data_IF_767075985256
#
_entry.id   IF_767075985256
#
_cell.length_a   1.000
_cell.length_b   1.000
_cell.length_c   1.000
_cell.angle_alpha   90.00
_cell.angle_beta   90.00
_cell.angle_gamma   90.00
#
_symmetry.space_group_name_H-M   'P 1'
#
loop_
_entity.id
_entity.type
_entity.pdbx_description
1 polymer ?
#
# COMPACT_ATOMS: atom_id res chain seq x y z
N UNK A 1 64.42 -30.77 -10.39
CA UNK A 1 63.79 -31.00 -9.53
C UNK A 1 62.36 -30.44 -8.77
N UNK A 2 61.30 -29.65 -9.16
CA UNK A 2 60.56 -29.58 -8.38
C UNK A 2 59.33 -29.73 -9.00
N UNK A 3 57.76 -30.67 -9.16
CA UNK A 3 57.24 -31.21 -9.69
C UNK A 3 55.86 -30.15 -9.14
N UNK A 4 55.08 -29.57 -10.08
CA UNK A 4 54.13 -28.44 -9.66
C UNK A 4 52.91 -29.41 -10.00
N UNK A 5 52.44 -30.17 -8.91
CA UNK A 5 50.89 -30.88 -8.99
C UNK A 5 49.72 -30.17 -8.78
N UNK A 6 48.99 -30.23 -10.24
CA UNK A 6 47.32 -29.69 -10.11
C UNK A 6 46.75 -30.03 -9.60
N UNK A 7 46.12 -29.81 -8.36
CA UNK A 7 44.82 -30.15 -7.55
C UNK A 7 44.14 -29.94 -8.33
N UNK A 8 43.14 -30.87 -8.46
CA UNK A 8 41.60 -30.97 -9.18
C UNK A 8 40.72 -30.56 -8.11
N UNK A 9 40.21 -29.23 -7.68
CA UNK A 9 39.10 -28.52 -7.34
C UNK A 9 38.18 -29.45 -7.59
N UNK A 10 37.62 -30.31 -6.68
CA UNK A 10 36.14 -30.69 -6.86
C UNK A 10 35.13 -29.34 -7.03
N UNK A 11 34.01 -29.25 -8.26
CA UNK A 11 33.35 -28.10 -8.23
C UNK A 11 32.60 -28.54 -6.96
N UNK A 12 32.07 -26.95 -6.57
CA UNK A 12 30.98 -26.83 -5.52
C UNK A 12 29.66 -28.05 -6.05
N UNK A 13 29.11 -28.93 -5.00
CA UNK A 13 28.65 -29.74 -5.05
C UNK A 13 27.03 -28.36 -5.14
N UNK A 14 26.56 -28.99 -6.27
CA UNK A 14 25.51 -28.69 -7.08
C UNK A 14 24.36 -29.07 -5.96
N UNK A 15 23.87 -28.21 -4.89
CA UNK A 15 22.57 -28.38 -4.25
C UNK A 15 21.61 -28.62 -4.90
N UNK A 16 21.41 -30.27 -5.23
CA UNK A 16 19.88 -30.63 -5.89
C UNK A 16 18.66 -29.96 -5.13
N UNK A 17 18.10 -28.80 -5.67
CA UNK A 17 16.92 -29.07 -7.03
C UNK A 17 15.91 -30.23 -6.24
N UNK A 18 15.49 -30.01 -5.34
CA UNK A 18 13.97 -30.54 -4.65
C UNK A 18 14.12 -30.00 -3.77
N UNK A 19 13.65 -28.27 -4.40
CA UNK A 19 12.85 -27.58 -3.41
C UNK A 19 11.02 -28.08 -3.87
N UNK A 20 10.98 -28.56 -3.25
CA UNK A 20 9.22 -28.78 -3.81
C UNK A 20 8.33 -27.24 -3.62
N UNK A 21 8.00 -27.78 -5.02
CA UNK A 21 7.51 -26.88 -5.83
C UNK A 21 6.37 -26.34 -4.79
N UNK A 22 6.30 -25.91 -3.93
CA UNK A 22 5.29 -25.41 -3.41
C UNK A 22 4.53 -24.00 -4.34
N UNK A 23 3.99 -24.67 -4.67
CA UNK A 23 3.05 -23.71 -6.08
C UNK A 23 3.01 -22.20 -4.97
N UNK A 24 3.60 -21.04 -5.67
CA UNK A 24 3.96 -19.69 -5.12
C UNK A 24 2.79 -19.26 -4.67
N UNK A 25 1.87 -19.56 -3.47
CA UNK A 25 0.71 -19.03 -3.16
C UNK A 25 0.80 -17.06 -3.20
N UNK A 26 0.03 -16.42 -4.13
CA UNK A 26 -0.21 -15.47 -4.12
C UNK A 26 -0.06 -14.94 -2.05
N UNK A 27 -0.12 -13.67 -2.20
CA UNK A 27 -0.12 -13.54 -0.94
C UNK A 27 -1.69 -13.05 -0.14
N UNK A 28 -2.18 -13.26 0.93
CA UNK A 28 -3.51 -13.16 1.09
C UNK A 28 -3.69 -11.48 0.73
N UNK A 29 -5.09 -11.21 0.51
CA UNK A 29 -5.08 -9.77 -0.01
C UNK A 29 -4.47 -8.64 1.47
N UNK A 30 -3.70 -7.96 1.17
CA UNK A 30 -3.72 -6.74 2.29
C UNK A 30 -5.11 -6.45 3.24
N UNK A 31 -5.20 -6.44 4.44
CA UNK A 31 -6.20 -6.24 4.86
C UNK A 31 -5.89 -4.78 5.46
N UNK A 32 -5.32 -4.16 5.04
CA UNK A 32 -4.66 -2.28 5.24
C UNK A 32 -5.78 -1.67 4.17
N UNK A 33 -6.58 -0.84 4.14
CA UNK A 33 -6.54 0.27 3.62
C UNK A 33 -6.17 1.42 3.52
N UNK A 34 -6.14 2.12 4.50
CA UNK A 34 -5.73 3.29 4.75
C UNK A 34 -5.16 3.57 6.34
N UNK A 35 -4.08 3.59 6.44
CA UNK A 35 -3.51 3.68 7.14
C UNK A 35 -1.92 5.46 7.71
N UNK A 36 -3.08 6.43 8.34
CA UNK A 36 -2.48 7.85 8.20
C UNK A 36 -1.73 7.95 9.28
N UNK A 37 -0.18 8.25 9.25
CA UNK A 37 0.73 8.41 10.48
C UNK A 37 1.53 9.77 10.52
N UNK A 38 1.13 10.11 11.44
CA UNK A 38 1.67 11.72 12.01
C UNK A 38 3.18 11.76 12.31
N UNK A 39 4.52 12.68 12.14
CA UNK A 39 5.56 12.79 12.80
C UNK A 39 4.93 12.90 14.52
N UNK A 40 6.15 12.64 15.06
CA UNK A 40 6.54 12.63 16.63
C UNK A 40 5.83 14.23 17.08
N UNK A 41 5.12 14.45 18.27
CA UNK A 41 5.21 16.31 18.48
C UNK A 41 6.70 16.81 18.84
N UNK A 42 7.33 17.37 17.89
CA UNK A 42 8.16 18.00 17.70
C UNK A 42 8.86 19.07 19.21
N UNK A 43 9.65 17.67 19.77
CA UNK A 43 9.64 18.88 21.46
C UNK A 43 9.90 20.16 21.55
N UNK A 44 10.37 20.97 20.38
CA UNK A 44 11.08 22.34 20.39
C UNK A 44 9.72 23.78 20.15
N UNK A 45 8.92 22.66 19.15
CA UNK A 45 7.19 23.63 19.58
C UNK A 45 7.31 24.06 20.46
N UNK A 46 6.92 22.61 21.22
CA UNK A 46 6.14 22.57 22.96
C UNK A 46 7.18 23.21 23.90
N UNK A 47 9.05 23.35 24.12
CA UNK A 47 9.37 24.04 23.93
C UNK A 47 9.34 25.99 24.32
N UNK A 48 9.03 26.29 23.38
CA UNK A 48 8.79 27.57 22.58
C UNK A 48 7.21 28.13 23.23
N UNK A 49 6.35 27.38 23.38
CA UNK A 49 4.91 27.89 23.58
C UNK A 49 5.35 27.50 25.13
N UNK A 50 5.51 26.40 25.64
CA UNK A 50 5.69 26.96 27.17
C UNK A 50 6.56 28.08 27.65
N UNK A 51 7.79 28.18 26.77
CA UNK A 51 8.13 29.56 27.15
C UNK A 51 7.74 30.77 26.78
N UNK A 52 6.95 30.90 26.06
CA UNK A 52 5.85 32.25 25.72
C UNK A 52 4.66 32.30 26.17
N UNK A 53 4.21 31.39 27.01
CA UNK A 53 2.91 31.44 28.08
C UNK A 53 3.57 31.67 29.44
N UNK A 54 4.79 31.20 29.90
CA UNK A 54 5.18 31.70 31.25
C UNK A 54 6.30 32.96 31.50
N UNK A 55 6.27 33.86 29.84
CA UNK A 55 6.19 35.14 30.81
C UNK A 55 5.80 35.98 30.08
N UNK A 56 4.84 35.71 29.06
CA UNK A 56 3.32 36.84 28.65
C UNK A 56 2.30 37.06 29.42
N UNK A 57 2.65 36.50 30.78
CA UNK A 57 0.65 36.11 31.71
C UNK A 57 1.55 36.89 33.00
N UNK A 58 2.39 37.11 33.17
CA UNK A 58 3.01 37.83 34.73
C UNK A 58 3.05 39.38 34.12
N UNK A 59 2.74 39.50 32.42
CA UNK A 59 3.09 41.57 31.85
C UNK A 59 1.71 41.72 31.50
N UNK A 60 0.60 41.43 31.51
CA UNK A 60 -0.63 41.56 31.02
C UNK A 60 -1.77 41.99 31.79
N UNK A 61 -1.95 41.54 33.46
CA UNK A 61 -2.57 41.58 34.43
C UNK A 61 -2.35 43.29 35.12
N UNK A 62 -1.01 43.72 34.83
CA UNK A 62 -1.14 44.98 35.36
C UNK A 62 -1.40 46.23 34.79
N UNK A 63 -2.77 46.40 34.27
CA UNK A 63 -2.84 47.65 33.78
C UNK A 63 -3.05 48.93 34.90
N UNK A 64 -2.67 49.97 34.99
CA UNK A 64 -2.02 50.66 35.56
C UNK A 64 -3.37 51.01 36.83
N UNK A 65 -4.49 50.56 36.58
CA UNK A 65 -5.60 50.34 37.71
C UNK A 65 -5.08 49.36 38.45
N UNK A 66 -4.06 48.57 38.28
CA UNK A 66 -4.04 47.63 39.36
C UNK A 66 -3.58 47.66 40.76
N UNK A 67 -3.15 48.74 40.89
CA UNK A 67 -2.44 49.34 42.50
C UNK A 67 -3.60 48.99 43.29
N UNK A 68 -5.05 49.13 43.00
CA UNK A 68 -5.62 49.47 44.23
C UNK A 68 -6.54 48.14 44.57
N UNK A 69 -6.24 47.13 44.42
CA UNK A 69 -6.78 45.91 44.77
C UNK A 69 -5.56 44.78 45.70
N UNK A 70 -5.03 45.18 46.12
CA UNK A 70 -3.53 44.73 46.81
C UNK A 70 -3.91 44.33 48.65
N UNK A 71 -5.16 44.73 49.02
CA UNK A 71 -5.68 44.19 50.41
C UNK A 71 -6.54 43.26 50.85
N UNK A 72 -7.31 42.94 49.55
CA UNK A 72 -8.12 41.53 50.33
C UNK A 72 -7.69 40.10 49.51
N UNK A 73 -6.41 39.22 50.29
CA UNK A 73 -6.97 37.95 50.12
C UNK A 73 -6.02 37.35 49.35
N UNK A 74 -4.75 37.32 49.96
CA UNK A 74 -3.70 36.40 48.78
C UNK A 74 -3.51 34.72 48.88
N UNK A 75 -4.82 34.91 48.54
CA UNK A 75 -4.57 33.03 48.24
C UNK A 75 -5.19 32.56 47.01
N UNK A 76 -5.97 33.61 46.21
CA UNK A 76 -6.45 33.63 44.88
C UNK A 76 -5.39 33.32 43.96
N UNK A 77 -4.18 34.12 43.34
CA UNK A 77 -3.18 34.11 42.70
C UNK A 77 -2.79 33.04 42.31
N UNK A 78 -2.16 32.21 44.03
CA UNK A 78 -1.73 30.72 43.85
C UNK A 78 -2.13 29.73 43.22
N UNK A 79 -3.06 29.34 43.51
CA UNK A 79 -4.43 28.46 42.77
C UNK A 79 -4.24 28.41 41.34
N UNK A 80 -4.34 29.49 40.33
CA UNK A 80 -4.60 29.39 39.44
C UNK A 80 -2.73 29.03 38.75
N UNK A 81 -1.87 29.50 39.09
CA UNK A 81 -0.64 29.20 38.73
C UNK A 81 -0.14 28.00 39.11
N UNK A 82 -0.56 27.45 40.47
CA UNK A 82 -0.35 25.79 40.69
C UNK A 82 -1.50 24.99 39.24
N UNK A 83 -2.61 25.78 39.15
CA UNK A 83 -3.24 24.34 38.39
C UNK A 83 -2.61 25.02 36.84
N UNK A 84 -2.41 25.53 36.03
CA UNK A 84 -1.37 25.72 35.06
C UNK A 84 -0.24 24.73 34.90
N UNK A 85 0.96 25.14 36.41
CA UNK A 85 1.71 23.73 36.15
C UNK A 85 1.83 22.39 36.43
N UNK A 86 0.42 22.44 37.31
CA UNK A 86 -0.36 20.99 37.18
C UNK A 86 -0.55 19.99 35.63
N UNK A 87 -1.06 21.18 34.92
CA UNK A 87 -1.62 20.53 33.49
C UNK A 87 -0.42 20.31 32.52
N UNK A 88 0.58 21.23 32.70
CA UNK A 88 1.60 21.20 31.71
C UNK A 88 2.42 20.51 32.34
N UNK A 89 2.61 19.86 33.81
CA UNK A 89 3.28 18.86 34.45
C UNK A 89 2.76 16.72 33.77
N UNK A 90 1.24 17.37 33.88
CA UNK A 90 0.63 16.25 33.28
C UNK A 90 1.10 16.04 31.65
N UNK A 91 0.70 17.20 31.07
CA UNK A 91 1.36 17.26 29.53
C UNK A 91 3.06 16.28 29.60
N UNK A 92 3.80 17.14 30.02
CA UNK A 92 5.26 16.56 30.08
C UNK A 92 5.18 14.88 30.92
N UNK A 93 4.87 14.62 31.51
CA UNK A 93 4.97 13.27 31.77
C UNK A 93 4.11 11.89 31.19
N UNK A 94 3.12 12.71 29.87
CA UNK A 94 2.18 11.87 29.35
C UNK A 94 3.09 12.12 28.07
N UNK A 95 4.05 12.62 27.76
CA UNK A 95 4.77 12.65 27.15
C UNK A 95 6.25 11.85 27.00
N UNK A 96 6.71 12.23 28.10
CA UNK A 96 7.92 11.57 28.73
C UNK A 96 8.28 10.31 28.68
N UNK A 97 6.41 9.38 28.75
CA UNK A 97 6.04 8.41 28.75
C UNK A 97 5.99 7.37 27.55
N UNK A 98 6.25 8.39 26.54
CA UNK A 98 5.98 7.65 25.08
C UNK A 98 6.99 6.61 24.56
N UNK A 99 6.36 6.23 23.64
CA UNK A 99 7.49 4.98 23.19
C UNK A 99 8.05 5.96 22.15
N UNK A 100 9.29 5.36 22.31
CA UNK A 100 10.33 6.38 21.56
C UNK A 100 10.46 5.55 20.26
N UNK A 101 10.43 5.78 19.12
CA UNK A 101 10.74 6.06 17.96
C UNK A 101 12.39 5.19 17.60
N UNK A 102 12.80 4.14 17.32
CA UNK A 102 13.97 3.30 16.89
C UNK A 102 15.45 4.77 16.65
N UNK A 103 16.14 5.17 17.56
CA UNK A 103 17.23 5.93 17.49
C UNK A 103 17.15 6.80 15.65
N UNK A 104 17.48 5.07 14.90
CA UNK A 104 17.87 5.44 13.40
C UNK A 104 17.05 5.61 12.83
N UNK A 105 15.47 5.76 13.47
CA UNK A 105 14.04 5.82 12.68
C UNK A 105 14.12 7.24 12.24
N UNK A 106 13.99 8.29 11.19
CA UNK A 106 13.14 9.32 10.89
C UNK A 106 11.45 10.01 11.34
N UNK A 107 11.29 10.45 12.09
CA UNK A 107 9.64 10.83 11.82
C UNK A 107 9.36 11.45 10.74
N UNK A 108 8.09 11.09 10.31
CA UNK A 108 7.40 11.28 9.09
C UNK A 108 5.97 11.71 8.99
N UNK A 109 5.51 12.37 8.48
CA UNK A 109 4.30 12.00 8.05
C UNK A 109 4.74 11.17 7.07
N UNK A 110 3.48 9.76 6.97
CA UNK A 110 3.14 8.83 5.99
C UNK A 110 1.82 8.19 5.87
N UNK A 111 1.79 7.64 4.74
CA UNK A 111 0.42 6.84 5.17
C UNK A 111 0.95 5.08 4.56
N UNK A 112 0.08 3.92 5.22
CA UNK A 112 0.44 2.90 4.65
C UNK A 112 -0.90 2.87 3.70
N UNK A 113 -0.99 2.19 2.49
CA UNK A 113 -2.09 2.15 2.06
C UNK A 113 -2.12 0.00 1.35
N UNK A 114 -2.83 -0.66 0.49
CA UNK A 114 -2.73 -1.67 -0.10
C UNK A 114 -1.57 -1.86 -1.21
N UNK A 115 -0.97 -0.72 -1.42
CA UNK A 115 -0.07 -1.09 -2.70
C UNK A 115 1.67 -0.59 -2.39
N UNK A 116 1.90 -0.30 -1.02
CA UNK A 116 2.95 0.45 -0.72
C UNK A 116 2.79 1.66 0.28
N UNK A 117 3.70 2.29 0.58
CA UNK A 117 3.89 3.69 1.64
C UNK A 117 4.07 4.81 1.19
N UNK A 118 3.50 5.70 1.16
CA UNK A 118 3.50 7.73 0.90
C UNK A 118 3.96 7.79 2.54
N UNK A 119 5.33 8.46 1.60
CA UNK A 119 6.45 8.87 2.69
C UNK A 119 5.90 10.37 2.21
N UNK A 120 5.78 11.27 3.24
CA UNK A 120 5.71 13.00 3.51
C UNK A 120 6.93 13.27 3.72
N UNK A 121 7.82 13.58 2.79
CA UNK A 121 9.09 14.46 3.41
C UNK A 121 9.59 15.69 2.46
N UNK A 122 8.61 16.84 2.89
CA UNK A 122 8.64 18.10 2.67
C UNK A 122 8.34 18.52 1.57
N UNK A 123 8.91 18.88 0.28
CA UNK A 123 8.12 19.32 -1.22
C UNK A 123 7.72 18.76 -1.64
N UNK A 124 7.58 17.57 -1.78
CA UNK A 124 7.20 16.12 -2.68
C UNK A 124 7.26 15.04 -1.98
N UNK A 125 6.04 13.68 -1.94
CA UNK A 125 6.12 13.02 -1.68
C UNK A 125 6.78 11.61 -2.55
N UNK A 126 7.07 11.26 -1.48
CA UNK A 126 8.02 9.79 -1.51
C UNK A 126 7.52 8.27 -1.68
N UNK A 127 7.11 7.79 -3.03
CA UNK A 127 6.52 6.65 -3.00
C UNK A 127 6.97 5.28 -2.86
N UNK A 128 6.99 4.58 -1.74
CA UNK A 128 7.96 3.29 -1.83
C UNK A 128 6.96 2.04 -1.78
N UNK A 129 6.92 1.63 -3.05
CA UNK A 129 6.43 0.13 -3.22
C UNK A 129 6.77 -1.01 -2.51
N UNK A 130 6.13 -2.08 -2.11
CA UNK A 130 6.51 -3.19 -1.85
C UNK A 130 7.88 -3.72 -1.35
N UNK A 131 8.53 -3.56 -2.95
CA UNK A 131 9.77 -4.46 -3.08
C UNK A 131 10.42 -3.71 -2.63
N UNK A 132 10.96 -2.14 -1.87
CA UNK A 132 11.56 -1.16 -1.48
C UNK A 132 11.29 -1.54 -0.07
N UNK A 133 10.35 -2.02 0.37
CA UNK A 133 9.96 -2.29 2.45
C UNK A 133 10.36 -3.46 2.43
N UNK A 134 11.69 -3.19 3.55
CA UNK A 134 11.95 -4.92 4.17
C UNK A 134 11.38 -5.05 5.11
N UNK A 135 10.97 -4.48 6.52
CA UNK A 135 10.52 -4.31 7.54
C UNK A 135 9.63 -3.61 7.91
N UNK A 136 8.40 -3.85 8.32
CA UNK A 136 7.42 -3.05 9.69
C UNK A 136 7.75 -3.88 10.83
N UNK A 137 7.34 -2.68 11.49
CA UNK A 137 7.25 -2.99 12.85
C UNK A 137 6.32 -1.98 13.74
N UNK A 138 5.43 -2.39 14.35
CA UNK A 138 4.71 -1.71 15.19
C UNK A 138 4.85 -1.85 16.37
N UNK A 139 4.97 -1.06 17.48
CA UNK A 139 4.70 -0.96 18.80
C UNK A 139 4.01 0.10 19.54
N UNK A 140 3.57 -0.89 20.15
CA UNK A 140 1.78 -0.29 20.73
C UNK A 140 2.45 -0.47 22.32
N UNK A 141 1.59 0.66 22.95
CA UNK A 141 1.51 1.49 23.88
C UNK A 141 -0.31 1.24 24.77
N UNK A 142 -0.02 0.44 25.43
CA UNK A 142 -1.22 0.15 26.75
C UNK A 142 -1.07 1.00 27.49
N UNK A 143 -2.49 1.44 28.23
CA UNK A 143 -2.94 1.89 29.53
C UNK A 143 -3.43 0.78 29.99
N UNK A 144 -3.80 0.96 31.37
CA UNK A 144 -4.74 0.28 32.03
C UNK A 144 -6.05 1.25 32.59
N UNK A 145 -7.34 1.22 31.95
CA UNK A 145 -8.58 1.62 32.18
C UNK A 145 -9.65 0.88 32.98
N UNK A 146 -9.40 1.53 34.14
CA UNK A 146 -10.03 0.35 34.97
C UNK A 146 -9.67 -1.28 35.48
N UNK A 147 -8.48 -1.64 34.71
CA UNK A 147 -8.52 -2.86 34.86
C UNK A 147 -8.24 -3.49 33.79
N UNK A 148 -8.69 -2.82 32.18
CA UNK A 148 -8.66 -3.29 31.58
C UNK A 148 -7.49 -2.80 30.50
N UNK A 149 -6.94 -3.68 29.88
CA UNK A 149 -5.80 -2.57 29.01
C UNK A 149 -6.26 -2.42 27.51
N UNK A 150 -6.11 -0.94 27.54
CA UNK A 150 -6.52 -0.29 26.15
C UNK A 150 -5.24 -0.01 25.57
N UNK A 151 -5.48 -0.31 24.29
CA UNK A 151 -4.31 0.75 23.24
C UNK A 151 -4.78 2.01 23.24
N UNK A 152 -3.34 3.30 23.94
CA UNK A 152 -3.28 4.61 23.28
C UNK A 152 -2.85 4.82 22.16
N UNK A 153 -1.61 4.52 21.74
CA UNK A 153 -0.89 5.12 20.36
C UNK A 153 -0.05 3.41 20.42
N UNK A 154 0.06 3.68 19.10
CA UNK A 154 0.91 2.78 18.15
C UNK A 154 2.27 3.81 17.73
N UNK A 155 3.18 3.44 17.29
CA UNK A 155 4.57 3.60 16.87
C UNK A 155 4.53 3.05 15.48
N UNK A 156 4.39 2.82 14.22
CA UNK A 156 4.45 2.38 13.09
C UNK A 156 6.09 2.34 12.41
N UNK A 157 7.48 2.07 12.18
CA UNK A 157 8.14 2.00 11.88
C UNK A 157 8.62 1.25 10.47
N UNK A 158 8.51 2.12 9.29
CA UNK A 158 8.60 0.80 8.10
C UNK A 158 10.73 1.02 7.47
N UNK A 159 11.02 -0.04 7.50
CA UNK A 159 12.36 0.14 7.11
C UNK A 159 12.82 -0.17 5.97
N UNK A 160 13.60 0.43 4.72
CA UNK A 160 13.45 0.04 3.99
C UNK A 160 14.82 -0.50 4.19
N UNK A 161 16.03 -1.17 2.49
CA UNK A 161 17.72 -1.22 2.53
C UNK A 161 18.33 -0.23 3.62
N UNK A 162 18.19 0.99 2.98
CA UNK A 162 18.54 2.19 3.26
C UNK A 162 18.51 3.07 4.76
N UNK A 163 16.69 3.46 4.88
CA UNK A 163 15.98 3.85 5.66
C UNK A 163 15.29 3.41 6.32
N UNK A 164 15.17 3.99 7.77
CA UNK A 164 13.78 3.96 8.47
C UNK A 164 13.06 5.23 8.89
N UNK A 165 11.89 5.20 8.69
CA UNK A 165 10.40 6.13 8.55
C UNK A 165 10.00 5.34 9.60
N UNK A 166 9.67 6.23 10.84
CA UNK A 166 8.82 6.19 11.44
C UNK A 166 7.71 7.29 11.88
N UNK A 167 6.63 6.80 12.56
CA UNK A 167 5.38 7.45 12.63
C UNK A 167 4.20 7.15 13.70
N UNK A 168 3.58 7.99 14.27
CA UNK A 168 2.05 7.64 14.96
C UNK A 168 1.16 7.33 14.52
N UNK A 169 0.38 6.84 15.44
CA UNK A 169 -1.22 6.73 15.11
C UNK A 169 -1.94 6.58 16.83
N UNK A 170 -2.95 7.24 16.28
CA UNK A 170 -3.85 6.62 17.48
C UNK A 170 -4.28 5.39 17.80
N UNK A 171 -4.55 4.65 18.95
CA UNK A 171 -4.85 3.25 19.15
C UNK A 171 -3.92 2.39 18.29
N UNK A 172 -4.98 1.21 17.73
CA UNK A 172 -4.46 -0.01 16.79
C UNK A 172 -4.58 0.12 15.59
N UNK A 173 -3.22 -0.17 14.59
CA UNK A 173 -3.55 0.27 13.41
C UNK A 173 -3.53 -0.74 12.61
N UNK A 174 -4.15 -2.67 13.28
CA UNK A 174 -4.81 -3.43 12.47
C UNK A 174 -3.43 -3.98 11.52
N UNK A 175 -2.08 -4.12 11.15
CA UNK A 175 -1.20 -4.13 10.56
C UNK A 175 -0.35 -5.69 10.49
N UNK A 176 -1.16 -6.31 11.51
CA UNK A 176 -0.68 -7.42 11.79
C UNK A 176 -0.47 -8.23 10.71
N UNK A 177 -1.34 -8.75 9.90
CA UNK A 177 -1.25 -9.50 8.30
C UNK A 177 -0.51 -9.17 7.62
N UNK A 178 -0.37 -7.17 7.42
CA UNK A 178 0.40 -6.57 6.61
C UNK A 178 1.94 -7.11 7.35
N UNK A 179 2.76 -7.46 8.56
CA UNK A 179 3.48 -7.40 9.06
C UNK A 179 3.98 -9.11 8.42
N UNK A 180 2.73 -10.22 9.14
CA UNK A 180 3.46 -10.65 8.36
C UNK A 180 3.84 -11.50 7.21
N UNK A 181 3.34 -10.59 6.31
CA UNK A 181 3.72 -10.97 4.50
C UNK A 181 3.79 -9.81 3.91
N UNK A 182 4.82 -8.75 4.35
CA UNK A 182 5.96 -7.91 3.68
C UNK A 182 7.00 -8.62 2.69
N UNK A 183 7.38 -9.83 2.72
CA UNK A 183 7.85 -10.67 2.10
C UNK A 183 7.30 -10.88 1.17
N UNK A 184 5.81 -11.90 1.52
CA UNK A 184 5.44 -12.19 0.15
C UNK A 184 4.70 -10.93 -0.58
N UNK A 185 4.00 -9.84 -0.20
CA UNK A 185 3.65 -8.84 -0.81
C UNK A 185 4.98 -8.12 -1.78
N UNK A 186 6.33 -8.17 -1.22
CA UNK A 186 7.24 -7.71 -2.02
C UNK A 186 7.39 -8.35 -3.74
N UNK A 187 7.54 -10.01 -2.59
CA UNK A 187 7.63 -10.66 -4.57
C UNK A 187 6.60 -10.66 -5.72
N UNK A 188 5.40 -10.64 -4.66
CA UNK A 188 3.96 -10.79 -5.64
C UNK A 188 4.22 -9.36 -6.89
N UNK A 189 4.35 -7.98 -5.82
CA UNK A 189 4.54 -6.74 -6.32
C UNK A 189 5.94 -6.43 -6.69
N UNK A 190 6.72 -6.89 -7.23
CA UNK A 190 7.67 -6.88 -8.21
C UNK A 190 7.60 -8.11 -9.58
N UNK A 191 6.33 -9.10 -9.26
CA UNK A 191 6.53 -10.12 -10.55
C UNK A 191 6.22 -8.83 -11.95
N UNK A 192 6.66 -9.28 -12.89
CA UNK A 192 6.90 -8.63 -14.28
C UNK A 192 4.82 -9.30 -14.25
N UNK A 193 4.63 -8.17 -15.05
CA UNK A 193 2.89 -8.79 -16.15
C UNK A 193 3.15 -9.33 -17.06
N UNK A 194 2.27 -10.50 -17.63
CA UNK A 194 2.46 -11.23 -18.48
C UNK A 194 1.37 -10.60 -20.15
N UNK A 195 1.97 -10.95 -21.21
CA UNK A 195 1.61 -10.54 -22.75
C UNK A 195 0.44 -11.69 -22.96
N UNK A 196 0.89 -12.40 -22.62
CA UNK A 196 -0.39 -13.95 -22.43
C UNK A 196 -1.06 -14.06 -21.11
N UNK A 197 -2.09 -15.40 -20.95
CA UNK A 197 -3.02 -15.82 -19.75
C UNK A 197 -2.15 -17.32 -19.19
N UNK A 198 -1.14 -17.30 -19.95
CA UNK A 198 -0.13 -18.93 -19.50
C UNK A 198 1.08 -18.61 -18.83
N UNK A 199 1.00 -16.88 -18.82
CA UNK A 199 2.24 -15.97 -17.61
C UNK A 199 3.72 -16.13 -18.18
N UNK A 200 3.60 -17.02 -19.40
CA UNK A 200 5.38 -17.04 -20.15
C UNK A 200 5.77 -16.21 -20.77
N UNK A 201 4.98 -14.95 -21.15
CA UNK A 201 5.64 -14.02 -21.76
C UNK A 201 5.34 -12.89 -20.52
N UNK A 202 6.99 -11.98 -20.20
CA UNK A 202 6.83 -10.95 -19.45
C UNK A 202 6.58 -10.05 -20.16
N UNK A 203 5.58 -8.86 -19.84
CA UNK A 203 5.14 -7.51 -20.65
C UNK A 203 6.39 -6.05 -20.12
N UNK A 204 6.69 -5.24 -21.06
CA UNK A 204 7.62 -4.45 -20.59
C UNK A 204 8.92 -4.58 -20.34
N UNK A 205 9.92 -3.18 -20.47
CA UNK A 205 11.19 -3.22 -20.03
C UNK A 205 11.82 -2.89 -19.18
N UNK A 206 11.11 -2.91 -18.10
CA UNK A 206 11.72 -2.41 -16.49
C UNK A 206 10.25 -1.71 -15.35
N UNK A 207 10.53 -1.63 -14.53
CA UNK A 207 9.10 -1.47 -13.15
C UNK A 207 8.73 -0.56 -13.35
N UNK A 208 8.83 0.88 -14.04
CA UNK A 208 8.11 1.81 -13.94
C UNK A 208 7.37 2.40 -15.65
N UNK A 209 8.37 1.58 -16.30
CA UNK A 209 7.78 1.87 -17.98
C UNK A 209 5.98 1.85 -18.43
N UNK A 210 5.36 2.61 -18.55
CA UNK A 210 3.85 2.50 -18.22
C UNK A 210 4.09 1.48 -19.88
N UNK A 211 2.60 0.93 -19.54
CA UNK A 211 2.48 -0.36 -20.09
C UNK A 211 1.04 -1.29 -20.03
N UNK A 212 -0.17 -0.07 -19.31
CA UNK A 212 -1.46 -0.43 -19.73
C UNK A 212 -1.74 0.13 -21.10
N UNK A 213 -1.18 0.72 -22.01
CA UNK A 213 -1.44 0.70 -23.58
C UNK A 213 -1.43 -0.55 -24.50
N UNK A 214 -0.28 -1.16 -23.86
CA UNK A 214 0.01 -2.39 -24.67
C UNK A 214 -0.31 -3.46 -23.84
N UNK A 215 -0.92 -3.59 -22.95
CA UNK A 215 -2.27 -4.91 -22.18
C UNK A 215 -3.15 -4.83 -22.94
N UNK A 216 -4.01 -3.36 -22.98
CA UNK A 216 -5.48 -2.71 -23.46
C UNK A 216 -5.33 -3.41 -24.81
N UNK A 217 -4.32 -3.17 -25.96
CA UNK A 217 -3.87 -3.72 -27.12
C UNK A 217 -3.71 -5.05 -27.32
N UNK A 218 -2.75 -5.76 -26.22
CA UNK A 218 -3.28 -7.75 -26.56
C UNK A 218 -4.92 -7.92 -26.04
N UNK A 219 -5.38 -7.39 -24.86
CA UNK A 219 -6.87 -7.84 -24.58
C UNK A 219 -7.66 -7.86 -25.79
N UNK A 220 -7.30 -6.57 -26.81
CA UNK A 220 -8.56 -6.63 -27.73
C UNK A 220 -7.75 -7.56 -29.08
N UNK A 221 -6.44 -7.49 -29.13
CA UNK A 221 -5.88 -8.82 -30.34
C UNK A 221 -6.41 -10.31 -29.36
N UNK A 222 -6.67 -10.50 -28.34
CA UNK A 222 -7.42 -11.74 -27.98
C UNK A 222 -8.44 -11.91 -28.12
N UNK A 223 -9.30 -10.52 -28.46
CA UNK A 223 -10.82 -10.85 -28.06
C UNK A 223 -11.19 -10.93 -29.70
N UNK A 224 -10.31 -10.35 -30.63
CA UNK A 224 -10.18 -10.16 -32.07
C UNK A 224 -9.86 -10.94 -33.29
N UNK A 225 -8.94 -11.77 -32.81
CA UNK A 225 -8.47 -12.52 -33.66
C UNK A 225 -8.94 -14.06 -33.62
N UNK A 226 -8.72 -14.93 -34.56
CA UNK A 226 -9.23 -15.98 -34.79
C UNK A 226 -8.56 -16.99 -34.09
N UNK A 227 -6.96 -16.54 -33.24
CA UNK A 227 -5.69 -17.17 -33.02
C UNK A 227 -6.60 -16.91 -30.91
N UNK A 228 -6.22 -15.52 -30.93
CA UNK A 228 -7.30 -15.09 -29.20
C UNK A 228 -8.77 -16.16 -29.04
N UNK A 229 -9.60 -16.18 -30.17
CA UNK A 229 -10.74 -16.97 -30.25
C UNK A 229 -10.32 -18.60 -29.90
N UNK A 230 -9.42 -19.48 -30.33
CA UNK A 230 -8.97 -20.46 -29.99
C UNK A 230 -8.43 -20.60 -28.40
N UNK A 231 -7.69 -19.81 -28.47
CA UNK A 231 -7.04 -19.56 -26.84
C UNK A 231 -7.76 -19.31 -25.45
N UNK A 232 -9.10 -18.43 -26.03
CA UNK A 232 -10.16 -18.52 -25.42
C UNK A 232 -11.62 -19.51 -25.15
N UNK A 233 -10.86 -20.61 -26.00
CA UNK A 233 -12.05 -21.18 -26.30
C UNK A 233 -13.64 -20.69 -26.99
N UNK A 234 -13.06 -19.41 -27.40
CA UNK A 234 -14.32 -18.97 -28.07
C UNK A 234 -15.25 -19.86 -29.05
N UNK A 235 -16.63 -19.59 -29.43
CA UNK A 235 -16.54 -20.52 -30.60
C UNK A 235 -16.49 -19.39 -31.72
N UNK A 236 -16.82 -20.20 -32.68
CA UNK A 236 -16.13 -20.02 -34.10
C UNK A 236 -16.87 -18.66 -34.61
N UNK A 237 -16.60 -17.63 -34.54
CA UNK A 237 -17.17 -16.67 -35.11
C UNK A 237 -17.86 -16.56 -36.36
N UNK A 238 -19.36 -16.97 -36.05
CA UNK A 238 -20.29 -17.49 -37.99
C UNK A 238 -20.50 -15.73 -37.91
N UNK A 239 -20.55 -15.91 -39.53
CA UNK A 239 -21.31 -14.80 -40.31
C UNK A 239 -22.62 -14.10 -39.63
N UNK A 240 -23.18 -14.82 -38.84
CA UNK A 240 -24.43 -14.38 -38.18
C UNK A 240 -24.26 -13.95 -36.65
N UNK A 241 -23.34 -12.65 -36.65
CA UNK A 241 -22.91 -12.23 -35.20
C UNK A 241 -24.01 -11.67 -34.38
N UNK A 242 -25.19 -12.33 -33.68
CA UNK A 242 -25.95 -11.84 -32.94
C UNK A 242 -25.60 -12.62 -31.52
N UNK A 243 -24.51 -12.35 -30.49
CA UNK A 243 -24.26 -12.59 -29.24
C UNK A 243 -23.38 -14.11 -29.40
N UNK A 244 -22.57 -13.60 -29.55
CA UNK A 244 -21.25 -14.54 -29.05
C UNK A 244 -21.07 -15.11 -27.68
N UNK A 245 -22.22 -16.04 -26.91
CA UNK A 245 -22.31 -16.11 -25.69
C UNK A 245 -20.98 -16.74 -25.10
N UNK A 246 -20.85 -16.61 -24.15
CA UNK A 246 -19.35 -17.00 -23.52
C UNK A 246 -19.70 -18.11 -23.27
N UNK A 247 -18.69 -18.96 -23.46
CA UNK A 247 -19.38 -20.50 -22.31
C UNK A 247 -18.46 -20.51 -21.60
N UNK A 248 -18.80 -21.89 -20.52
CA UNK A 248 -18.45 -22.23 -19.30
C UNK A 248 -17.02 -22.10 -19.64
N UNK A 249 -16.46 -22.57 -20.54
CA UNK A 249 -14.63 -23.13 -20.65
C UNK A 249 -14.17 -21.70 -21.03
N UNK A 250 -14.41 -20.51 -21.28
CA UNK A 250 -13.91 -19.50 -21.25
C UNK A 250 -13.92 -18.83 -20.25
N UNK A 251 -15.06 -18.83 -18.98
CA UNK A 251 -15.12 -18.66 -18.10
C UNK A 251 -14.18 -18.99 -17.19
N UNK A 252 -13.85 -20.15 -17.20
CA UNK A 252 -12.96 -21.64 -16.55
C UNK A 252 -11.48 -21.06 -16.66
N UNK A 253 -10.95 -20.65 -17.54
CA UNK A 253 -9.94 -19.87 -18.30
C UNK A 253 -9.47 -18.57 -17.65
N UNK A 254 -10.30 -18.00 -17.66
CA UNK A 254 -9.84 -16.78 -16.64
C UNK A 254 -10.48 -16.51 -16.12
N UNK A 255 -11.39 -17.16 -15.03
CA UNK A 255 -10.99 -17.48 -13.69
C UNK A 255 -9.81 -17.83 -13.10
N UNK A 256 -9.37 -18.99 -13.56
CA UNK A 256 -7.66 -19.76 -13.38
C UNK A 256 -7.16 -18.77 -13.92
N UNK A 257 -6.74 -17.83 -14.30
CA UNK A 257 -5.91 -16.90 -14.41
C UNK A 257 -6.40 -15.72 -13.63
N UNK A 258 -7.20 -15.31 -13.31
CA UNK A 258 -7.29 -14.42 -12.23
C UNK A 258 -7.12 -14.87 -10.64
N UNK A 259 -7.50 -15.92 -10.53
CA UNK A 259 -7.69 -17.12 -9.13
C UNK A 259 -5.67 -16.65 -8.89
N UNK A 260 -4.42 -16.42 -10.06
CA UNK A 260 -3.35 -16.72 -10.14
C UNK A 260 -2.94 -18.14 -10.35
N UNK A 261 -3.92 -19.44 -10.49
CA UNK A 261 -3.65 -20.43 -10.50
C UNK A 261 -2.71 -21.02 -11.92
N UNK A 262 -2.13 -20.05 -12.39
CA UNK A 262 -1.16 -20.26 -14.09
C UNK A 262 0.06 -19.99 -13.44
N UNK A 263 0.74 -21.37 -13.27
CA UNK A 263 2.35 -21.40 -13.54
C UNK A 263 2.71 -20.40 -14.37
N UNK A 264 3.92 -19.40 -14.13
CA UNK A 264 4.57 -18.31 -14.92
C UNK A 264 5.46 -17.49 -14.34
N UNK A 265 6.22 -17.24 -15.22
CA UNK A 265 7.71 -15.92 -14.35
C UNK A 265 6.73 -15.02 -14.32
N UNK A 266 5.83 -14.46 -15.25
CA UNK A 266 5.04 -13.25 -15.10
C UNK A 266 3.28 -13.06 -14.42
N UNK A 267 2.65 -12.11 -14.31
CA UNK A 267 1.43 -12.67 -13.50
C UNK A 267 0.49 -11.80 -14.86
N UNK A 268 -0.75 -13.22 -15.10
CA UNK A 268 -1.32 -12.98 -16.64
C UNK A 268 -2.55 -12.44 -15.57
N UNK A 269 -2.72 -11.73 -14.52
CA UNK A 269 -4.12 -11.29 -13.83
C UNK A 269 -4.14 -10.21 -14.26
N UNK A 270 -3.29 -9.06 -14.73
CA UNK A 270 -4.18 -7.90 -15.66
C UNK A 270 -4.76 -8.27 -16.92
N UNK A 271 -3.64 -8.76 -17.55
CA UNK A 271 -4.50 -9.47 -18.65
C UNK A 271 -5.92 -9.69 -19.26
N UNK A 272 -5.85 -11.17 -18.33
CA UNK A 272 -7.30 -11.79 -17.66
C UNK A 272 -8.72 -10.96 -16.86
N UNK A 273 -8.03 -9.76 -16.75
CA UNK A 273 -9.06 -8.94 -16.05
C UNK A 273 -9.24 -7.96 -17.23
N UNK A 274 -8.51 -7.21 -18.15
CA UNK A 274 -9.00 -6.53 -19.03
C UNK A 274 -10.03 -7.59 -20.56
N UNK A 275 -9.54 -8.84 -20.79
CA UNK A 275 -10.50 -9.72 -21.45
C UNK A 275 -11.75 -10.19 -20.88
N UNK A 276 -11.92 -10.22 -19.62
CA UNK A 276 -12.92 -10.47 -18.48
C UNK A 276 -13.52 -9.53 -19.40
N UNK A 277 -13.23 -7.96 -19.05
CA UNK A 277 -13.95 -7.17 -19.34
C UNK A 277 -14.92 -6.56 -20.25
N UNK A 278 -13.83 -6.88 -21.65
CA UNK A 278 -14.24 -6.54 -22.92
C UNK A 278 -15.27 -7.81 -23.26
N UNK A 279 -15.19 -9.03 -22.74
CA UNK A 279 -16.18 -9.83 -22.95
C UNK A 279 -17.51 -9.76 -22.28
N UNK A 280 -17.46 -8.85 -21.26
CA UNK A 280 -18.88 -8.79 -21.06
C UNK A 280 -19.00 -9.90 -19.51
N UNK A 281 -17.86 -10.50 -19.02
CA UNK A 281 -17.93 -11.71 -17.89
C UNK A 281 -18.56 -11.28 -16.72
N UNK A 282 -19.64 -10.36 -16.55
CA UNK A 282 -20.14 -10.37 -15.02
C UNK A 282 -19.79 -10.91 -13.66
N UNK A 283 -20.03 -12.29 -14.39
CA UNK A 283 -20.14 -13.77 -13.52
C UNK A 283 -18.20 -13.32 -12.54
N UNK A 284 -17.25 -12.86 -12.93
CA UNK A 284 -16.12 -12.45 -12.30
C UNK A 284 -15.95 -11.31 -11.95
N UNK A 285 -17.10 -11.15 -11.71
CA UNK A 285 -16.99 -8.86 -11.00
C UNK A 285 -16.84 -9.35 -9.19
N UNK A 286 -16.91 -10.40 -9.30
CA UNK A 286 -16.15 -10.33 -7.45
C UNK A 286 -14.84 -10.51 -7.85
N UNK A 287 -14.28 -11.55 -8.77
CA UNK A 287 -12.72 -11.73 -8.48
C UNK A 287 -12.04 -11.15 -8.62
N UNK A 288 -12.62 -9.90 -9.71
CA UNK A 288 -12.41 -8.50 -10.09
C UNK A 288 -11.93 -7.29 -8.79
N UNK A 289 -12.42 -7.31 -7.98
CA UNK A 289 -12.82 -6.59 -6.91
C UNK A 289 -12.03 -7.13 -6.09
N UNK A 290 -11.93 -8.22 -5.68
CA UNK A 290 -10.32 -9.12 -4.99
C UNK A 290 -9.25 -8.68 -5.39
N UNK A 291 -9.23 -8.78 -6.95
CA UNK A 291 -7.43 -8.52 -7.74
C UNK A 291 -7.77 -7.03 -7.40
N UNK A 292 -8.90 -5.87 -7.62
CA UNK A 292 -8.13 -4.64 -6.73
C UNK A 292 -7.42 -4.14 -5.56
N UNK A 293 -7.41 -5.14 -4.73
CA UNK A 293 -6.43 -4.77 -3.66
C UNK A 293 -5.43 -5.85 -3.48
N UNK A 294 -5.25 -6.20 -4.72
CA UNK A 294 -3.56 -7.16 -4.72
C UNK A 294 -2.75 -5.47 -4.69
N UNK A 295 -1.27 -6.04 -3.99
CA UNK A 295 0.07 -5.62 -3.72
C UNK A 295 0.47 -4.94 -4.74
N UNK A 296 0.23 -5.35 -6.03
CA UNK A 296 0.70 -4.70 -7.06
C UNK A 296 0.09 -3.82 -7.84
N UNK A 297 0.26 -2.56 -7.87
CA UNK A 297 -0.43 -1.46 -8.09
C UNK A 297 -1.01 -1.44 -9.56
N UNK A 298 -0.24 -1.85 -10.52
CA UNK A 298 -0.93 -2.01 -12.01
C UNK A 298 -1.89 -3.30 -11.90
N UNK A 299 -1.93 -4.27 -11.31
CA UNK A 299 -2.96 -4.91 -10.91
C UNK A 299 -3.92 -4.83 -10.65
N UNK A 300 -3.84 -3.84 -9.57
CA UNK A 300 -4.91 -3.37 -8.82
C UNK A 300 -5.70 -2.75 -9.73
N UNK A 301 -4.89 -1.61 -10.37
CA UNK A 301 -5.85 -0.45 -11.01
C UNK A 301 -6.66 -1.21 -12.30
N UNK A 302 -5.31 -1.94 -13.15
CA UNK A 302 -6.25 -2.79 -14.14
C UNK A 302 -7.85 -3.47 -13.78
N UNK A 303 -7.37 -4.20 -12.69
CA UNK A 303 -8.45 -4.79 -11.83
C UNK A 303 -9.82 -3.56 -11.51
N UNK A 304 -9.39 -2.64 -11.24
CA UNK A 304 -10.48 -1.56 -10.57
C UNK A 304 -11.03 -1.18 -12.19
N UNK A 305 -10.74 -1.00 -13.24
CA UNK A 305 -10.78 -0.24 -14.44
C UNK A 305 -11.54 -1.62 -15.24
N UNK A 306 -11.22 -2.50 -15.25
CA UNK A 306 -12.23 -3.92 -15.60
C UNK A 306 -13.21 -4.28 -14.79
N UNK A 307 -13.63 -4.08 -13.66
CA UNK A 307 -14.52 -4.06 -12.71
C UNK A 307 -15.48 -2.77 -12.92
N UNK A 308 -15.06 -1.52 -12.95
CA UNK A 308 -15.94 -0.77 -13.37
C UNK A 308 -16.50 -0.37 -14.56
N UNK A 309 -15.92 -1.47 -15.63
CA UNK A 309 -15.96 -1.38 -16.73
C UNK A 309 -17.73 -2.32 -16.95
N UNK A 310 -17.37 -3.05 -16.25
CA UNK A 310 -18.41 -4.68 -15.95
C UNK A 310 -19.85 -4.22 -15.41
N UNK A 311 -19.29 -2.78 -15.01
CA UNK A 311 -20.51 -2.31 -14.25
C UNK A 311 -20.58 -2.28 -12.35
N UNK A 312 -19.44 -2.82 -12.20
CA UNK A 312 -19.37 -2.64 -10.25
C UNK A 312 -19.31 -1.77 -9.69
N UNK A 313 -20.09 -1.28 -9.29
CA UNK A 313 -19.99 0.19 -7.71
C UNK A 313 -18.70 0.78 -7.97
N UNK A 314 -18.33 2.31 -8.16
CA UNK A 314 -17.19 2.42 -7.17
C UNK A 314 -16.76 2.54 -6.08
N UNK A 315 -18.07 2.35 -5.64
CA UNK A 315 -17.80 1.96 -3.30
C UNK A 315 -17.53 0.69 -3.32
N UNK A 316 -17.33 -0.41 -4.56
CA UNK A 316 -16.91 -1.61 -4.06
C UNK A 316 -15.61 -1.77 -4.82
N UNK A 317 -15.54 -1.39 -6.37
CA UNK A 317 -14.33 -1.59 -7.00
C UNK A 317 -12.95 -0.80 -6.41
N UNK A 318 -13.41 0.83 -5.97
CA UNK A 318 -12.36 1.53 -5.61
C UNK A 318 -12.36 3.08 -7.31
N UNK A 319 -12.02 4.20 -6.92
CA UNK A 319 -11.22 4.28 -8.36
C UNK A 319 -10.05 4.39 -8.57
N UNK A 320 -9.71 3.98 -10.33
CA UNK A 320 -8.41 4.11 -10.46
C UNK A 320 -7.41 5.39 -10.26
N UNK A 321 -8.09 6.45 -9.98
CA UNK A 321 -7.17 7.84 -9.28
C UNK A 321 -6.94 7.77 -8.05
N UNK A 322 -7.20 6.64 -6.59
CA UNK A 322 -6.72 6.26 -5.89
C UNK A 322 -4.78 5.69 -5.71
N UNK A 323 -4.81 4.88 -7.00
CA UNK A 323 -3.44 4.50 -7.47
C UNK A 323 -2.52 5.93 -7.95
N UNK A 324 -3.02 6.95 -8.26
CA UNK A 324 -2.31 7.98 -9.18
C UNK A 324 -0.69 7.79 -8.41
N UNK A 325 -0.86 8.18 -7.49
CA UNK A 325 0.91 8.04 -6.63
C UNK A 325 1.64 6.85 -7.33
N UNK A 326 1.19 5.62 -7.75
CA UNK A 326 1.68 4.30 -8.11
C UNK A 326 1.53 4.35 -8.99
N UNK A 327 1.28 4.85 -10.17
CA UNK A 327 1.33 4.45 -11.61
C UNK A 327 1.59 5.84 -12.61
N UNK A 328 2.08 5.22 -13.64
CA UNK A 328 2.35 6.35 -14.56
C UNK A 328 1.03 7.13 -15.00
N UNK A 329 1.01 8.69 -15.21
CA UNK A 329 0.30 9.67 -16.11
C UNK A 329 -0.40 8.48 -16.79
N UNK A 330 0.37 8.18 -17.80
CA UNK A 330 -0.28 7.86 -19.20
C UNK A 330 -0.72 6.36 -19.00
N UNK A 331 -0.88 5.27 -17.96
CA UNK A 331 -1.43 4.26 -17.66
C UNK A 331 -2.17 4.36 -16.89
N UNK A 332 -2.74 5.73 -16.29
CA UNK A 332 -3.93 5.92 -15.73
C UNK A 332 -4.91 6.59 -16.48
N UNK A 333 -4.93 7.41 -17.66
CA UNK A 333 -5.34 7.74 -18.77
C UNK A 333 -6.06 6.83 -19.44
N UNK A 334 -5.36 5.98 -19.86
CA UNK A 334 -5.47 4.68 -20.41
C UNK A 334 -6.53 3.84 -19.63
N UNK A 335 -6.78 3.57 -18.56
CA UNK A 335 -7.22 3.06 -17.78
C UNK A 335 -8.48 3.70 -17.60
N UNK A 336 -8.21 4.71 -17.34
CA UNK A 336 -9.72 5.38 -17.37
C UNK A 336 -10.30 5.64 -18.47
N UNK A 337 -10.05 5.73 -19.73
CA UNK A 337 -10.73 5.74 -20.54
C UNK A 337 -11.15 4.06 -20.87
N UNK A 338 -10.25 3.13 -20.47
CA UNK A 338 -10.51 1.90 -20.76
C UNK A 338 -12.06 1.39 -19.91
N UNK A 339 -12.08 1.79 -18.73
CA UNK A 339 -13.02 2.06 -17.70
C UNK A 339 -14.36 2.69 -17.96
N UNK A 340 -14.06 3.81 -18.65
CA UNK A 340 -15.27 4.81 -19.52
C UNK A 340 -16.14 4.10 -20.44
N UNK A 341 -15.06 2.99 -21.09
CA UNK A 341 -15.74 2.31 -22.14
C UNK A 341 -15.95 2.88 -23.42
N UNK A 342 -14.76 4.17 -23.28
CA UNK A 342 -14.01 4.96 -24.62
C UNK A 342 -13.11 4.05 -25.38
N UNK A 343 -12.94 4.46 -26.68
CA UNK A 343 -11.89 4.11 -27.94
C UNK A 343 -10.49 4.51 -27.11
N UNK A 344 -9.83 3.42 -27.06
CA UNK A 344 -8.28 4.20 -26.51
C UNK A 344 -7.36 3.86 -28.36
N UNK A 345 -6.87 5.43 -28.17
CA UNK A 345 -6.20 5.92 -29.57
C UNK A 345 -4.54 5.58 -29.33
#
# INVERSE_FOLDING_TARGET
>A
MARWRRGRGLPPAVCSAYDEYVLPHYAPAPDVRYVGLVPGPNFNMLTIAAGSVGVSSIGLALGPDAALWSITSGVLPIGLAALAGATCAVGITRQLLRLKAPVEAREVHMAIVPWGVIVDHGSEPRILRWPAVRKIEVAVKHTLQGGTPSIVSSVVTVRTEREAFSGYAYGAVGLETLMANVEAYAHEASRPLSSDLDGHEPLGDGEFAPIAAELVRRAHDLCSTNHGAAELALPPAGYRRTGSSMGPETLGILGRSLDGDVPGVADPRPLAALVAALLDAKDLGLALVRLANRPNPVVAAVARAAALRLGVPPAKAGSVDELSEFLADEDRYVLGQFAAGAPIA
#
